data_IF_645285390147
#
_entry.id   IF_645285390147
#
_cell.length_a   1.000
_cell.length_b   1.000
_cell.length_c   1.000
_cell.angle_alpha   90.00
_cell.angle_beta   90.00
_cell.angle_gamma   90.00
#
_symmetry.space_group_name_H-M   'P 1'
#
loop_
_entity.id
_entity.type
_entity.pdbx_description
1 polymer ?
#
# COMPACT_ATOMS: atom_id res chain seq x y z
N UNK A 1 12.78 16.15 13.34
CA UNK A 1 12.49 15.02 12.48
C UNK A 1 10.93 14.63 11.92
N UNK A 2 10.81 14.15 10.41
CA UNK A 2 10.03 14.22 9.92
C UNK A 2 9.25 12.48 10.54
N UNK A 3 7.98 12.69 11.55
CA UNK A 3 7.95 11.02 11.86
C UNK A 3 6.96 10.64 11.02
N UNK A 4 6.74 10.49 10.17
CA UNK A 4 6.16 9.39 9.17
C UNK A 4 6.56 8.07 9.58
N UNK A 5 5.45 6.90 9.96
CA UNK A 5 5.65 5.56 10.65
C UNK A 5 5.02 4.75 9.60
N UNK A 6 5.77 4.06 9.00
CA UNK A 6 4.96 2.77 7.61
C UNK A 6 5.45 1.64 8.26
N UNK A 7 4.27 0.90 7.89
CA UNK A 7 3.87 -0.33 9.27
C UNK A 7 3.63 -1.30 8.43
N UNK A 8 4.52 -2.36 8.45
CA UNK A 8 4.02 -3.83 7.18
C UNK A 8 3.47 -5.01 8.17
N UNK A 9 2.57 -5.20 6.87
CA UNK A 9 1.68 -6.40 7.04
C UNK A 9 1.32 -7.02 8.12
N UNK A 10 0.22 -6.30 9.26
CA UNK A 10 0.07 -6.40 10.38
C UNK A 10 -0.34 -8.03 11.16
N UNK A 11 -1.40 -8.50 10.15
CA UNK A 11 -2.01 -9.65 10.34
C UNK A 11 -2.62 -10.18 11.49
N UNK A 12 -3.12 -8.80 12.27
CA UNK A 12 -3.84 -8.74 13.09
C UNK A 12 -2.80 -8.07 13.94
N UNK A 13 -1.62 -7.89 14.37
CA UNK A 13 -0.83 -7.53 15.18
C UNK A 13 -0.36 -6.14 14.93
N UNK A 14 -0.94 -5.47 15.79
CA UNK A 14 -1.01 -3.84 16.06
C UNK A 14 -0.37 -3.69 17.31
N UNK A 15 -0.05 -3.96 18.20
CA UNK A 15 0.91 -4.32 19.21
C UNK A 15 2.39 -3.17 18.99
N UNK A 16 3.38 -4.02 17.85
CA UNK A 16 4.49 -3.11 18.14
C UNK A 16 4.17 -1.57 17.17
N UNK A 17 2.89 -1.41 16.73
CA UNK A 17 2.78 -0.29 15.88
C UNK A 17 2.33 1.12 17.02
N UNK A 18 1.04 0.74 17.92
CA UNK A 18 0.92 1.15 19.03
C UNK A 18 2.58 1.47 20.05
N UNK A 19 3.04 0.51 20.68
CA UNK A 19 4.52 1.14 20.93
C UNK A 19 5.35 1.79 20.37
N UNK A 20 5.73 1.84 18.74
CA UNK A 20 5.95 2.93 18.22
C UNK A 20 5.59 4.34 18.05
N UNK A 21 3.76 4.05 17.97
CA UNK A 21 3.53 5.90 17.89
C UNK A 21 3.37 6.19 19.28
N UNK A 22 3.35 5.45 20.46
CA UNK A 22 3.88 6.04 22.10
C UNK A 22 5.10 6.83 22.37
N UNK A 23 6.10 5.61 21.69
CA UNK A 23 7.03 6.32 21.48
C UNK A 23 7.70 7.39 21.06
N UNK A 24 7.50 7.42 19.10
CA UNK A 24 8.11 8.27 18.40
C UNK A 24 7.00 9.30 18.10
N UNK A 25 5.56 9.12 18.56
CA UNK A 25 4.90 10.39 18.41
C UNK A 25 4.72 10.81 16.92
N UNK A 26 4.50 10.16 15.95
CA UNK A 26 4.50 10.37 14.75
C UNK A 26 2.77 11.21 13.99
N UNK A 27 2.84 11.96 13.10
CA UNK A 27 2.09 12.89 12.62
C UNK A 27 1.15 11.93 12.05
N UNK A 28 1.89 10.86 11.29
CA UNK A 28 1.36 9.83 10.19
C UNK A 28 1.41 8.86 10.30
N UNK A 29 0.85 7.55 10.20
CA UNK A 29 0.73 6.55 10.44
C UNK A 29 0.39 5.73 8.81
N UNK A 30 1.32 5.08 8.02
CA UNK A 30 0.85 4.02 6.68
C UNK A 30 1.17 2.79 6.90
N UNK A 31 -0.04 2.07 6.91
CA UNK A 31 0.32 0.35 7.37
C UNK A 31 -0.02 -0.23 5.37
N UNK A 32 1.09 -1.20 5.08
CA UNK A 32 1.57 -1.37 3.86
C UNK A 32 0.73 -2.81 3.56
N UNK A 33 -0.62 -2.93 4.17
CA UNK A 33 -1.91 -3.90 3.33
C UNK A 33 -1.84 -4.88 4.48
N UNK A 34 -2.53 -5.72 4.23
CA UNK A 34 -2.78 -7.59 5.34
C UNK A 34 -2.71 -6.87 6.38
N UNK A 35 -3.43 -6.21 6.62
CA UNK A 35 -4.22 -6.03 7.87
C UNK A 35 -5.45 -6.70 8.79
N UNK A 36 -5.99 -7.38 7.78
CA UNK A 36 -6.91 -8.92 8.38
C UNK A 36 -8.04 -8.68 9.30
N UNK A 37 -8.31 -7.22 9.06
CA UNK A 37 -8.99 -6.85 10.45
C UNK A 37 -10.59 -7.57 10.83
N UNK A 38 -10.62 -8.24 12.08
CA UNK A 38 -11.81 -8.84 13.04
C UNK A 38 -12.45 -7.85 13.08
N UNK A 39 -12.37 -6.63 13.35
CA UNK A 39 -13.49 -5.12 14.05
C UNK A 39 -12.97 -4.28 13.26
N UNK A 40 -14.02 -3.29 13.18
CA UNK A 40 -13.74 -2.14 12.52
C UNK A 40 -12.72 -1.34 12.62
N UNK A 41 -11.89 -0.84 11.29
CA UNK A 41 -10.65 0.11 11.73
C UNK A 41 -10.66 0.90 13.26
N UNK A 42 -11.26 1.68 12.84
CA UNK A 42 -11.33 2.91 13.95
C UNK A 42 -11.71 2.04 15.49
N UNK A 43 -11.70 0.97 15.21
CA UNK A 43 -11.89 0.18 16.73
C UNK A 43 -10.54 -0.31 16.99
N UNK A 44 -10.03 -0.73 15.69
CA UNK A 44 -8.48 -1.71 15.99
C UNK A 44 -6.93 -0.45 16.47
N UNK A 45 -7.17 0.79 15.73
CA UNK A 45 -6.64 1.68 15.50
C UNK A 45 -7.08 2.95 16.60
N UNK A 46 -7.78 2.71 17.47
CA UNK A 46 -8.43 3.77 18.44
C UNK A 46 -6.97 3.95 19.41
N UNK A 47 -6.08 2.98 19.28
CA UNK A 47 -5.19 3.65 20.78
C UNK A 47 -3.96 4.88 19.71
N UNK A 48 -4.58 4.95 17.85
CA UNK A 48 -3.21 5.70 17.52
C UNK A 48 -4.63 7.16 17.03
N UNK A 49 -5.45 6.62 17.04
CA UNK A 49 -6.23 7.67 16.48
C UNK A 49 -6.31 8.95 17.94
N UNK A 50 -6.40 8.36 18.72
CA UNK A 50 -6.31 9.25 20.42
C UNK A 50 -5.47 9.96 20.02
N UNK A 51 -4.73 9.84 19.99
CA UNK A 51 -3.07 10.70 19.94
C UNK A 51 -3.30 11.61 18.98
N UNK A 52 -4.24 11.30 18.36
CA UNK A 52 -4.58 12.82 16.75
C UNK A 52 -3.76 12.52 16.03
N UNK A 53 -2.64 10.83 15.81
CA UNK A 53 -2.32 10.93 14.38
C UNK A 53 -2.99 10.13 13.71
N UNK A 54 -2.51 10.54 11.93
CA UNK A 54 -3.21 10.48 10.83
C UNK A 54 -3.19 9.05 10.57
N UNK A 55 -4.13 8.10 10.16
CA UNK A 55 -3.54 7.02 9.90
C UNK A 55 -4.06 6.60 8.11
N UNK A 56 -3.40 6.13 7.55
CA UNK A 56 -3.61 5.65 6.63
C UNK A 56 -2.98 4.00 6.17
N UNK A 57 -3.63 3.41 5.25
CA UNK A 57 -3.68 2.16 4.18
C UNK A 57 -3.58 1.93 3.14
N UNK A 58 -2.60 0.80 2.53
CA UNK A 58 -3.25 0.39 1.03
C UNK A 58 -3.34 -0.83 1.25
N UNK A 59 -4.13 -1.71 0.66
CA UNK A 59 -4.85 -3.62 0.63
C UNK A 59 -3.59 -3.75 0.22
N UNK A 60 -3.46 -4.93 0.94
CA UNK A 60 -2.78 -6.26 0.97
C UNK A 60 -3.74 -7.51 0.37
N UNK A 61 -3.29 -8.44 0.26
CA UNK A 61 -4.16 -9.63 -0.34
C UNK A 61 -4.71 -10.36 0.75
N UNK A 62 -4.65 -9.88 1.87
CA UNK A 62 -5.99 -10.34 2.77
C UNK A 62 -6.95 -9.39 3.44
N UNK A 63 -6.65 -8.37 2.66
CA UNK A 63 -7.80 -7.56 2.91
C UNK A 63 -8.88 -7.81 1.93
N UNK A 64 -9.44 -8.20 1.51
CA UNK A 64 -10.16 -8.87 0.62
C UNK A 64 -10.66 -10.44 0.30
N UNK A 65 -10.63 -10.55 1.23
CA UNK A 65 -10.97 -12.40 1.38
C UNK A 65 -12.12 -12.46 2.05
N UNK A 66 -12.64 -11.64 2.97
CA UNK A 66 -14.04 -11.63 3.77
C UNK A 66 -15.21 -10.29 3.49
N UNK A 67 -16.34 -10.46 3.22
CA UNK A 67 -16.89 -9.29 3.06
C UNK A 67 -16.68 -7.83 4.39
N UNK A 68 -17.12 -8.45 4.91
CA UNK A 68 -16.75 -7.81 6.52
C UNK A 68 -15.29 -7.06 6.73
N UNK A 69 -14.18 -7.84 6.71
CA UNK A 69 -13.34 -7.50 6.34
C UNK A 69 -12.65 -6.07 5.52
N UNK A 70 -13.24 -5.85 4.41
CA UNK A 70 -13.51 -4.97 3.36
C UNK A 70 -14.14 -3.77 4.04
N UNK A 71 -15.67 -3.70 4.73
CA UNK A 71 -16.59 -3.53 5.44
C UNK A 71 -15.88 -2.19 6.55
N UNK A 72 -14.77 -3.13 7.27
CA UNK A 72 -14.08 -2.62 8.35
C UNK A 72 -12.91 -1.33 7.69
N UNK A 73 -12.84 -1.43 6.88
CA UNK A 73 -11.70 -0.06 6.01
C UNK A 73 -12.60 0.61 5.13
N UNK A 74 -13.34 0.13 4.26
CA UNK A 74 -14.00 1.01 3.30
C UNK A 74 -15.64 1.74 3.26
N UNK A 75 -16.09 0.87 4.35
CA UNK A 75 -17.37 1.74 5.08
C UNK A 75 -16.99 2.31 6.83
N UNK A 76 -16.06 1.98 7.09
CA UNK A 76 -15.67 2.36 8.51
C UNK A 76 -14.61 3.48 8.42
N UNK A 77 -13.67 3.09 7.49
CA UNK A 77 -12.47 4.17 7.72
C UNK A 77 -12.20 4.82 6.06
N UNK A 78 -12.95 5.04 4.92
CA UNK A 78 -12.76 5.31 3.86
C UNK A 78 -11.56 6.18 3.42
N UNK A 79 -11.35 7.46 4.59
CA UNK A 79 -10.51 8.63 3.76
C UNK A 79 -9.19 8.49 4.06
N UNK A 80 -8.90 6.93 4.53
CA UNK A 80 -7.34 6.79 4.50
C UNK A 80 -6.60 5.74 4.05
N UNK A 81 -7.90 5.39 2.93
CA UNK A 81 -7.23 4.50 1.48
C UNK A 81 -6.43 5.21 0.90
N UNK A 82 -5.15 4.77 0.40
CA UNK A 82 -3.65 5.43 -0.48
C UNK A 82 -3.97 4.98 -1.58
N UNK A 83 -4.89 3.73 -1.82
CA UNK A 83 -4.97 3.06 -3.24
C UNK A 83 -4.99 4.04 -4.57
N UNK A 84 -4.58 4.34 -5.37
CA UNK A 84 -4.02 5.03 -6.74
C UNK A 84 -4.49 6.36 -6.43
N UNK A 85 -3.78 6.83 -4.99
CA UNK A 85 -3.40 8.25 -5.24
C UNK A 85 -2.19 8.83 -4.29
N UNK A 86 -2.21 10.39 -4.38
CA UNK A 86 -1.24 10.84 -3.86
C UNK A 86 -1.62 12.00 -2.83
N UNK A 87 -1.38 11.50 -1.18
CA UNK A 87 -1.40 12.47 -0.27
C UNK A 87 -0.23 13.30 0.48
N UNK A 88 -0.53 14.66 0.33
CA UNK A 88 0.26 15.45 0.89
C UNK A 88 0.62 15.38 2.72
N UNK A 89 1.46 14.80 3.54
CA UNK A 89 1.38 14.61 4.86
C UNK A 89 2.36 15.55 5.74
N UNK A 90 1.21 16.58 5.94
CA UNK A 90 2.02 17.77 6.94
C UNK A 90 2.34 17.11 8.30
N UNK A 91 4.10 17.53 8.27
CA UNK A 91 4.61 17.18 8.94
C UNK A 91 5.49 18.28 9.84
N UNK A 92 5.80 18.21 11.15
CA UNK A 92 6.36 19.31 12.07
C UNK A 92 7.68 20.30 11.18
N UNK A 93 8.30 19.20 10.28
CA UNK A 93 9.61 19.73 9.91
C UNK A 93 9.34 19.87 8.20
N UNK A 94 8.14 19.93 7.66
CA UNK A 94 7.65 20.16 5.84
C UNK A 94 6.43 19.06 5.91
N UNK A 95 6.27 18.89 4.02
CA UNK A 95 5.19 18.15 3.86
C UNK A 95 5.92 16.69 2.90
N UNK A 96 5.83 15.88 3.40
CA UNK A 96 6.13 14.55 2.72
C UNK A 96 4.63 14.11 1.86
N UNK A 97 4.79 13.61 0.23
CA UNK A 97 3.65 13.56 -0.63
C UNK A 97 4.56 12.01 -0.89
N UNK A 98 2.98 11.55 -0.34
CA UNK A 98 3.01 9.56 -0.54
C UNK A 98 1.98 9.23 -1.25
N UNK A 99 2.28 8.08 -2.08
CA UNK A 99 1.50 7.59 -2.87
C UNK A 99 1.21 5.62 -2.64
N UNK A 100 -0.05 5.58 -2.82
CA UNK A 100 -0.37 4.23 -2.41
C UNK A 100 -0.44 3.22 -3.93
N UNK A 101 0.23 2.14 -4.06
CA UNK A 101 -0.22 1.46 -4.94
C UNK A 101 -0.85 -0.11 -4.34
N UNK A 102 -2.04 -0.16 -4.31
CA UNK A 102 -3.05 -0.99 -3.46
C UNK A 102 -3.28 -2.33 -4.19
N UNK A 103 -3.07 -3.24 -3.32
CA UNK A 103 -3.30 -4.59 -3.79
C UNK A 103 -1.91 -5.50 -4.52
N UNK A 104 -2.50 -6.34 -5.48
CA UNK A 104 -1.43 -7.51 -5.79
C UNK A 104 -1.85 -7.94 -7.10
N UNK A 105 -0.34 -7.85 -8.00
CA UNK A 105 -0.68 -8.82 -9.24
C UNK A 105 -1.17 -10.14 -9.38
N UNK A 106 -2.10 -10.12 -9.94
CA UNK A 106 -3.17 -11.62 -10.38
C UNK A 106 -2.78 -11.59 -11.92
N UNK A 107 -2.40 -13.12 -12.35
CA UNK A 107 -2.51 -13.43 -13.36
C UNK A 107 -3.77 -13.32 -14.62
N UNK A 108 -5.07 -13.47 -13.68
CA UNK A 108 -5.79 -13.42 -14.53
C UNK A 108 -6.15 -12.05 -15.04
N UNK A 109 -5.80 -10.93 -14.73
CA UNK A 109 -5.63 -9.71 -15.18
C UNK A 109 -4.25 -9.00 -15.54
N UNK A 110 -3.74 -9.22 -14.86
CA UNK A 110 -2.03 -9.16 -15.01
C UNK A 110 -0.61 -9.30 -14.24
N UNK A 111 -0.10 -9.94 -14.32
CA UNK A 111 1.07 -10.65 -13.33
C UNK A 111 2.42 -10.44 -14.96
N UNK A 112 2.97 -9.03 -14.64
CA UNK A 112 4.24 -8.61 -14.63
C UNK A 112 5.72 -9.29 -14.73
N UNK A 113 5.67 -10.35 -13.99
CA UNK A 113 7.00 -11.44 -13.48
C UNK A 113 6.89 -12.42 -14.55
N UNK A 114 6.03 -13.01 -15.32
CA UNK A 114 5.60 -13.57 -16.37
C UNK A 114 6.41 -12.86 -17.67
N UNK A 115 6.11 -11.89 -17.81
CA UNK A 115 6.95 -11.40 -19.12
C UNK A 115 5.54 -11.25 -19.65
N UNK A 116 4.30 -11.14 -19.92
CA UNK A 116 3.11 -11.90 -20.35
C UNK A 116 2.60 -10.25 -20.42
N UNK A 117 1.78 -9.57 -21.78
CA UNK A 117 0.80 -8.57 -21.38
C UNK A 117 -0.27 -8.77 -20.74
N UNK A 118 -0.90 -7.87 -20.01
CA UNK A 118 -2.49 -7.44 -19.10
C UNK A 118 -3.09 -8.53 -20.10
N UNK A 119 -4.04 -9.05 -19.68
CA UNK A 119 -5.49 -9.58 -20.04
C UNK A 119 -6.72 -8.17 -20.11
N UNK A 120 -6.40 -7.29 -19.00
CA UNK A 120 -7.46 -6.46 -18.92
C UNK A 120 -6.23 -5.23 -18.52
N UNK A 121 -7.16 -4.37 -19.60
CA UNK A 121 -6.10 -3.02 -18.87
C UNK A 121 -7.33 -2.05 -17.49
N UNK A 122 -8.38 -2.11 -17.78
CA UNK A 122 -8.99 -1.63 -16.65
C UNK A 122 -10.14 -2.63 -16.21
N UNK A 123 -10.42 -1.91 -14.85
CA UNK A 123 -11.66 -2.91 -14.26
C UNK A 123 -12.89 -2.98 -14.71
N UNK A 124 -13.44 -1.81 -15.77
CA UNK A 124 -14.20 -2.10 -16.57
C UNK A 124 -14.57 -3.12 -17.77
N UNK A 125 -13.23 -3.42 -18.57
CA UNK A 125 -13.18 -4.74 -18.86
C UNK A 125 -13.23 -5.67 -18.65
N UNK A 126 -12.78 -5.79 -17.49
CA UNK A 126 -12.57 -7.31 -16.30
C UNK A 126 -14.13 -7.72 -15.96
N UNK A 127 -15.02 -6.45 -15.87
CA UNK A 127 -16.24 -6.67 -15.29
C UNK A 127 -17.47 -7.07 -16.34
N UNK A 128 -17.21 -6.41 -17.92
CA UNK A 128 -17.39 -6.12 -18.75
C UNK A 128 -17.70 -8.16 -19.23
N UNK A 129 -16.45 -8.73 -19.07
CA UNK A 129 -16.70 -10.32 -18.84
C UNK A 129 -17.10 -11.08 -17.59
N UNK A 130 -17.34 -10.26 -16.29
CA UNK A 130 -17.48 -10.74 -15.51
C UNK A 130 -18.75 -11.35 -15.36
N UNK A 131 -19.41 -12.61 -15.53
CA UNK A 131 -20.21 -12.65 -15.23
C UNK A 131 -21.67 -12.81 -14.10
N UNK A 132 -22.87 -11.80 -13.79
CA UNK A 132 -23.55 -11.11 -12.78
C UNK A 132 -23.69 -11.77 -11.44
N UNK A 133 -23.47 -13.63 -11.46
CA UNK A 133 -23.81 -14.03 -10.50
C UNK A 133 -22.33 -13.62 -9.41
N UNK A 134 -21.17 -13.58 -9.85
CA UNK A 134 -19.99 -13.39 -9.73
C UNK A 134 -19.61 -11.71 -9.12
N UNK A 135 -20.14 -10.92 -9.38
CA UNK A 135 -20.33 -9.43 -9.23
C UNK A 135 -20.43 -9.61 -7.63
N UNK A 136 -19.75 -8.76 -7.00
CA UNK A 136 -20.19 -8.35 -5.68
C UNK A 136 -20.38 -7.09 -5.54
N UNK A 137 -21.52 -6.63 -4.98
CA UNK A 137 -21.93 -5.46 -5.08
C UNK A 137 -22.24 -4.49 -6.42
N UNK A 138 -22.92 -4.92 -7.18
CA UNK A 138 -22.42 -5.00 -8.75
C UNK A 138 -21.34 -4.57 -9.44
N UNK A 139 -20.10 -5.11 -8.58
CA UNK A 139 -18.69 -4.61 -9.42
C UNK A 139 -18.00 -5.67 -9.43
N UNK A 140 -16.65 -5.54 -8.96
CA UNK A 140 -15.87 -6.68 -9.15
C UNK A 140 -16.20 -7.51 -8.35
N UNK A 141 -15.81 -8.64 -8.59
CA UNK A 141 -16.11 -9.91 -7.11
C UNK A 141 -14.66 -9.29 -6.38
N UNK A 142 -15.53 -9.42 -4.97
CA UNK A 142 -14.95 -9.67 -3.88
C UNK A 142 -13.23 -9.54 -4.13
N UNK A 143 -12.87 -10.82 -4.21
CA UNK A 143 -11.22 -11.33 -4.01
C UNK A 143 -10.58 -10.48 -5.31
N UNK A 144 -10.90 -9.81 -5.66
CA UNK A 144 -10.38 -8.81 -7.38
C UNK A 144 -10.50 -7.61 -6.42
N UNK A 145 -10.80 -7.05 -5.88
CA UNK A 145 -10.96 -5.30 -5.12
C UNK A 145 -9.35 -5.28 -5.05
N UNK A 146 -9.00 -6.36 -4.68
CA UNK A 146 -7.37 -6.04 -4.25
C UNK A 146 -6.47 -6.53 -5.12
N UNK A 147 -7.24 -6.49 -6.69
CA UNK A 147 -6.26 -6.78 -7.74
C UNK A 147 -5.72 -5.38 -8.42
N UNK A 148 -4.17 -5.05 -8.47
CA UNK A 148 -3.57 -4.17 -9.40
C UNK A 148 -3.97 -4.57 -11.08
N UNK A 149 -4.59 -3.39 -11.68
CA UNK A 149 -4.95 -3.59 -13.10
C UNK A 149 -3.95 -2.31 -13.31
N UNK A 150 -3.25 -2.56 -14.89
CA UNK A 150 -2.79 -1.65 -15.51
C UNK A 150 -3.15 0.44 -15.38
N UNK A 151 -4.68 0.27 -15.43
CA UNK A 151 -5.09 1.38 -14.97
C UNK A 151 -4.31 1.93 -13.80
N UNK A 152 -4.21 1.42 -12.55
CA UNK A 152 -4.02 1.93 -11.54
C UNK A 152 -2.22 2.52 -11.75
N UNK A 153 -1.63 1.78 -12.55
CA UNK A 153 -0.15 2.40 -12.50
C UNK A 153 -0.15 3.78 -13.31
N UNK A 154 -1.43 3.70 -14.75
CA UNK A 154 -1.24 4.78 -15.16
C UNK A 154 -2.12 5.84 -14.58
N UNK A 155 -2.67 5.74 -13.72
CA UNK A 155 -3.40 7.24 -12.69
C UNK A 155 -2.12 7.44 -12.18
N UNK A 156 -1.72 6.64 -11.28
CA UNK A 156 0.03 6.88 -10.43
C UNK A 156 0.98 7.41 -11.02
N UNK A 157 1.55 7.50 -12.64
CA UNK A 157 2.30 7.81 -13.49
C UNK A 157 2.08 8.92 -13.31
N UNK A 158 1.24 9.34 -13.71
CA UNK A 158 0.74 10.96 -13.77
C UNK A 158 0.88 12.24 -12.84
N UNK A 159 0.95 11.39 -11.35
CA UNK A 159 1.24 12.25 -10.26
C UNK A 159 3.24 12.14 -9.64
N UNK A 160 3.24 12.73 -9.03
CA UNK A 160 4.42 13.09 -8.11
C UNK A 160 4.22 12.31 -6.91
N UNK A 161 5.29 11.92 -6.01
CA UNK A 161 5.70 11.72 -4.86
C UNK A 161 6.66 11.70 -3.95
N UNK A 162 7.23 11.35 -3.03
CA UNK A 162 8.28 11.79 -2.42
C UNK A 162 8.80 10.33 -2.17
N UNK A 163 7.81 9.05 -1.26
CA UNK A 163 7.17 7.45 -1.44
C UNK A 163 6.38 7.10 -2.13
N UNK A 164 6.42 6.09 -2.98
CA UNK A 164 5.70 5.06 -3.16
C UNK A 164 5.98 4.09 -1.80
N UNK A 165 4.21 3.53 -1.65
CA UNK A 165 4.14 2.24 -0.76
C UNK A 165 3.47 1.67 -1.80
N UNK A 166 4.02 0.42 -2.06
CA UNK A 166 3.22 -0.90 -1.99
C UNK A 166 3.07 -1.75 -1.56
N UNK A 167 2.54 -2.83 -1.70
CA UNK A 167 2.16 -4.42 -1.05
C UNK A 167 3.16 -5.01 -1.83
N UNK A 168 3.03 -5.41 -3.11
CA UNK A 168 3.77 -6.07 -3.65
C UNK A 168 5.51 -5.45 -3.91
N UNK A 169 6.38 -6.30 -3.98
CA UNK A 169 7.67 -5.72 -3.77
C UNK A 169 8.68 -5.10 -5.44
N UNK A 170 9.37 -4.19 -5.47
CA UNK A 170 10.26 -3.84 -6.45
C UNK A 170 11.06 -5.09 -6.70
N UNK A 171 11.61 -4.66 -8.13
CA UNK A 171 12.45 -5.66 -8.72
C UNK A 171 13.54 -6.15 -7.84
N UNK A 172 14.38 -5.63 -7.07
CA UNK A 172 15.53 -5.85 -6.44
C UNK A 172 14.86 -7.22 -4.85
N UNK A 173 13.49 -7.65 -5.22
CA UNK A 173 13.09 -9.04 -4.80
C UNK A 173 13.43 -9.77 -5.59
N UNK A 174 13.23 -11.24 -5.49
CA UNK A 174 13.66 -12.47 -6.14
C UNK A 174 12.07 -12.65 -6.90
N UNK A 175 10.81 -12.07 -6.08
CA UNK A 175 9.66 -12.61 -6.36
C UNK A 175 9.18 -10.69 -6.64
N UNK A 176 9.80 -9.96 -7.00
CA UNK A 176 9.70 -8.70 -7.28
C UNK A 176 9.51 -8.38 -8.43
N UNK A 177 8.49 -7.07 -9.29
CA UNK A 177 8.74 -6.74 -10.72
C UNK A 177 9.36 -5.17 -11.02
N UNK A 178 9.56 -5.27 -11.64
CA UNK A 178 10.33 -3.93 -12.54
C UNK A 178 9.28 -2.54 -12.86
N UNK A 179 7.85 -3.32 -13.07
CA UNK A 179 7.31 -2.67 -13.40
C UNK A 179 6.75 -1.87 -11.91
N UNK A 180 7.04 -2.18 -10.59
CA UNK A 180 6.77 -0.70 -9.72
C UNK A 180 8.03 0.12 -9.42
N UNK A 181 9.46 -0.45 -10.23
CA UNK A 181 10.35 0.65 -10.00
C UNK A 181 10.11 1.76 -11.13
N UNK A 182 9.16 1.26 -12.48
CA UNK A 182 9.29 2.07 -13.48
C UNK A 182 8.25 3.10 -13.00
N UNK A 183 7.22 2.49 -12.22
CA UNK A 183 6.33 3.57 -11.45
C UNK A 183 6.74 4.31 -10.22
N UNK A 184 7.82 3.91 -9.44
CA UNK A 184 8.38 5.11 -8.84
C UNK A 184 9.19 6.04 -10.00
N UNK A 185 9.96 5.66 -10.56
CA UNK A 185 10.70 6.65 -11.59
C UNK A 185 10.08 7.90 -12.20
N UNK A 186 8.77 7.23 -12.85
CA UNK A 186 7.93 8.41 -13.27
C UNK A 186 7.19 9.00 -12.71
N UNK A 187 7.23 8.38 -11.28
CA UNK A 187 6.43 9.44 -10.29
C UNK A 187 7.61 10.09 -9.28
N UNK A 188 8.74 10.20 -9.81
CA UNK A 188 10.03 10.82 -9.07
C UNK A 188 10.13 10.45 -7.58
N UNK A 189 9.54 9.39 -7.06
CA UNK A 189 9.63 8.31 -5.98
C UNK A 189 11.01 8.55 -5.39
N UNK A 190 11.77 8.99 -4.43
CA UNK A 190 12.73 9.10 -3.96
C UNK A 190 12.99 7.74 -2.95
N UNK A 191 11.69 6.99 -2.52
CA UNK A 191 11.80 5.87 -1.32
C UNK A 191 10.83 4.99 -2.11
N UNK A 192 11.08 3.57 -2.25
CA UNK A 192 9.87 2.63 -2.60
C UNK A 192 9.75 1.91 -0.97
N UNK A 193 8.38 1.83 -0.70
CA UNK A 193 8.48 1.07 0.65
C UNK A 193 7.27 0.19 -0.04
N UNK A 194 7.50 -1.14 0.61
CA UNK A 194 6.72 -2.48 0.90
C UNK A 194 6.59 -3.60 1.74
N UNK A 195 5.21 -4.32 1.46
CA UNK A 195 5.49 -5.44 2.80
C UNK A 195 5.12 -6.52 2.05
N UNK A 196 4.41 -7.96 2.25
CA UNK A 196 4.03 -8.73 1.15
C UNK A 196 4.89 -9.85 1.55
N UNK A 197 6.62 -9.39 1.70
CA UNK A 197 7.29 -10.97 1.59
C UNK A 197 7.81 -10.78 2.70
N UNK A 198 7.63 -10.54 4.13
CA UNK A 198 7.66 -10.68 4.85
C UNK A 198 9.05 -11.06 5.32
N UNK A 199 9.95 -10.02 5.17
CA UNK A 199 11.71 -10.24 4.72
C UNK A 199 12.16 -9.05 4.43
N UNK A 200 12.36 -8.28 5.49
CA UNK A 200 13.19 -6.99 6.20
C UNK A 200 14.29 -6.87 5.55
N UNK A 201 14.30 -5.64 4.18
CA UNK A 201 15.81 -5.36 4.00
C UNK A 201 15.68 -4.27 3.11
N UNK A 202 16.96 -3.50 2.98
CA UNK A 202 17.15 -2.14 2.20
C UNK A 202 17.44 -2.67 1.11
N UNK A 203 17.52 -1.87 0.10
CA UNK A 203 18.02 -2.20 -1.49
C UNK A 203 17.59 -0.81 -2.52
N UNK A 204 17.69 -1.26 -3.58
CA UNK A 204 17.88 -0.15 -4.41
C UNK A 204 16.93 -0.70 -5.64
N UNK A 205 16.24 -0.23 -6.09
CA UNK A 205 15.12 -0.87 -7.22
C UNK A 205 16.18 -0.41 -8.80
N UNK A 206 15.63 -1.31 -10.07
CA UNK A 206 16.69 -1.10 -11.00
C UNK A 206 17.55 0.11 -11.74
N UNK A 207 16.57 1.61 -11.42
CA UNK A 207 16.45 2.81 -11.69
C UNK A 207 17.06 3.39 -10.60
N UNK A 208 17.97 2.70 -9.52
CA UNK A 208 18.37 3.37 -8.14
C UNK A 208 18.33 4.20 -7.12
N UNK A 209 15.70 4.29 -7.24
CA UNK A 209 15.56 4.42 -6.07
C UNK A 209 15.67 3.36 -5.21
N UNK A 210 15.70 4.21 -4.06
CA UNK A 210 15.87 3.48 -2.27
C UNK A 210 14.63 2.30 -2.35
N UNK A 211 14.95 1.39 -1.46
CA UNK A 211 13.91 0.32 -1.20
C UNK A 211 13.44 0.03 0.28
N UNK A 212 12.61 0.13 0.74
CA UNK A 212 12.25 -0.55 2.29
C UNK A 212 11.34 -1.60 1.89
N UNK A 213 11.57 -2.88 2.10
CA UNK A 213 10.82 -3.94 2.31
C UNK A 213 10.50 -4.20 3.98
N UNK A 214 9.33 -4.19 4.15
CA UNK A 214 8.96 -4.55 5.75
C UNK A 214 8.42 -6.10 5.72
N UNK A 215 9.12 -6.30 7.18
CA UNK A 215 8.48 -7.66 7.51
C UNK A 215 7.21 -7.59 8.18
N UNK A 216 6.68 -8.60 8.50
CA UNK A 216 5.40 -8.77 9.09
C UNK A 216 5.41 -8.16 10.49
N UNK A 217 4.20 -7.00 10.66
CA UNK A 217 4.43 -6.24 12.06
C UNK A 217 5.50 -5.46 12.19
N UNK A 218 6.50 -4.99 11.08
CA UNK A 218 7.74 -4.51 11.16
C UNK A 218 7.48 -2.68 11.31
N UNK A 219 7.89 -1.89 11.64
CA UNK A 219 7.55 -0.90 12.36
C UNK A 219 9.25 0.31 11.49
N UNK A 220 8.62 1.09 10.61
CA UNK A 220 9.77 1.77 9.79
C UNK A 220 9.15 3.38 10.27
N UNK A 221 10.41 4.09 11.15
CA UNK A 221 10.07 5.29 11.10
C UNK A 221 11.03 6.02 9.84
N UNK A 222 10.38 6.74 9.08
CA UNK A 222 11.21 7.60 8.64
C UNK A 222 11.97 8.60 8.54
N UNK A 223 13.47 8.64 8.28
CA UNK A 223 14.63 9.70 8.49
C UNK A 223 14.33 10.55 7.08
N UNK A 224 14.99 11.68 7.01
CA UNK A 224 15.41 12.27 6.11
C UNK A 224 16.95 11.55 5.57
N UNK A 225 17.26 10.26 5.68
CA UNK A 225 18.39 9.68 5.10
C UNK A 225 17.80 8.68 4.26
N UNK A 226 16.72 8.46 4.56
CA UNK A 226 16.02 7.83 3.44
C UNK A 226 15.56 7.91 2.43
N UNK A 227 15.58 9.45 2.23
CA UNK A 227 14.75 9.96 1.25
C UNK A 227 16.57 10.78 0.15
N UNK A 228 17.67 11.05 0.59
CA UNK A 228 18.56 11.17 0.03
C UNK A 228 19.15 10.30 -0.97
N UNK A 229 18.78 10.46 -2.11
CA UNK A 229 19.89 9.85 -3.12
C UNK A 229 20.87 9.73 -3.53
#
# INVERSE_FOLDING_TARGET
MMPVLFYGDPHQNFDPLFDAVARHRPEHVVIAGDLDLQRPFRDVLAPVIAQGVHCWWILGNHDCTDAAQYDFLFEDYPQGNLGSRVVEMPCRDGTLSVAGLSGIYRGRVWYPISGKKPVFQCREDFLAVTRPHVRWRKGLPLRQRDTIFPEDHDILARLKCDVLVSHEAPSCHEFGTAEIDRLGQKMGAKLLVHGHMHHPYRGHSKFGTPVRGLDGAEVFVLSPQDLAT
#
